data_IF_469913590897
#
_entry.id   IF_469913590897
#
_cell.length_a   1.000
_cell.length_b   1.000
_cell.length_c   1.000
_cell.angle_alpha   90.00
_cell.angle_beta   90.00
_cell.angle_gamma   90.00
#
_symmetry.space_group_name_H-M   'P 1'
#
loop_
_entity.id
_entity.type
_entity.pdbx_description
1 polymer ?
#
# COMPACT_ATOMS: atom_id res chain seq x y z
N UNK A 1 14.62 -16.22 12.53
CA UNK A 1 13.61 -15.19 13.06
C UNK A 1 12.12 -15.43 13.05
N UNK A 2 12.13 -14.78 14.07
CA UNK A 2 10.68 -14.92 14.30
C UNK A 2 9.64 -14.00 13.15
N UNK A 3 8.72 -14.76 12.56
CA UNK A 3 7.79 -14.67 12.08
C UNK A 3 7.15 -13.18 12.08
N UNK A 4 6.67 -11.89 11.95
CA UNK A 4 6.10 -10.93 12.37
C UNK A 4 4.80 -11.49 12.34
N UNK A 5 4.05 -10.88 13.54
CA UNK A 5 2.69 -11.93 13.54
C UNK A 5 2.04 -11.46 13.27
N UNK A 6 0.70 -11.89 12.71
CA UNK A 6 -0.46 -11.89 12.08
C UNK A 6 -1.07 -10.15 11.49
N UNK A 7 -0.58 -9.74 12.68
CA UNK A 7 -1.35 -8.60 12.81
C UNK A 7 -0.56 -7.43 12.45
N UNK A 8 0.82 -7.84 12.34
CA UNK A 8 1.87 -6.62 12.35
C UNK A 8 1.90 -5.73 11.11
N UNK A 9 1.91 -4.53 10.87
CA UNK A 9 2.14 -4.12 9.89
C UNK A 9 3.11 -4.70 8.74
N UNK A 10 2.55 -4.30 7.20
CA UNK A 10 3.98 -4.68 6.15
C UNK A 10 5.23 -3.42 6.21
N UNK A 11 6.47 -4.00 6.66
CA UNK A 11 7.40 -2.81 6.71
C UNK A 11 8.52 -3.01 5.51
N UNK A 12 8.69 -2.44 4.98
CA UNK A 12 9.98 -2.55 3.91
C UNK A 12 11.53 -2.91 4.35
N UNK A 13 11.38 -2.75 5.56
CA UNK A 13 12.27 -3.66 6.42
C UNK A 13 13.24 -4.61 5.76
N UNK A 14 14.39 -4.19 5.46
CA UNK A 14 15.51 -5.55 4.36
C UNK A 14 15.76 -7.03 5.40
N UNK A 15 15.43 -7.99 5.25
CA UNK A 15 16.80 -9.21 6.05
C UNK A 15 18.13 -8.52 5.02
N UNK A 16 19.12 -7.92 5.42
CA UNK A 16 20.53 -7.29 5.06
C UNK A 16 21.29 -7.26 3.57
N UNK A 17 20.29 -8.33 2.93
CA UNK A 17 21.29 -8.34 1.28
C UNK A 17 20.86 -7.77 0.14
N UNK A 18 19.37 -6.80 -0.12
CA UNK A 18 19.04 -6.60 -1.41
C UNK A 18 20.16 -5.32 -1.75
N UNK A 19 20.34 -4.45 -0.66
CA UNK A 19 20.76 -3.25 -0.82
C UNK A 19 20.52 -2.02 -1.79
N UNK A 20 18.86 -2.59 -2.93
CA UNK A 20 18.08 -1.68 -3.72
C UNK A 20 17.06 -0.94 -3.29
N UNK A 21 17.24 0.72 -3.81
CA UNK A 21 16.08 1.27 -2.94
C UNK A 21 14.78 0.93 -3.33
N UNK A 22 13.51 0.76 -2.66
CA UNK A 22 12.40 0.50 -2.76
C UNK A 22 11.88 1.72 -1.90
N UNK A 23 10.56 1.93 -2.40
CA UNK A 23 9.23 2.95 -1.51
C UNK A 23 9.13 1.86 -0.54
N UNK A 24 9.18 3.02 0.58
CA UNK A 24 8.77 2.80 2.22
C UNK A 24 7.24 2.60 2.22
N UNK A 25 6.80 1.92 3.28
CA UNK A 25 5.63 1.92 3.39
C UNK A 25 5.33 3.21 4.37
N UNK A 26 3.89 3.07 4.47
CA UNK A 26 3.11 4.30 5.09
C UNK A 26 3.98 3.85 6.35
N UNK A 27 3.93 3.04 6.99
CA UNK A 27 4.32 2.55 8.68
C UNK A 27 5.71 2.85 8.52
N UNK A 28 6.62 2.45 7.64
CA UNK A 28 8.11 2.92 7.55
C UNK A 28 7.91 4.77 7.66
N UNK A 29 7.46 5.19 6.90
CA UNK A 29 7.30 6.59 6.94
C UNK A 29 7.11 7.38 7.94
N UNK A 30 6.00 6.82 9.01
CA UNK A 30 5.73 7.70 10.03
C UNK A 30 6.68 6.77 11.05
N UNK A 31 7.58 6.07 11.21
CA UNK A 31 8.38 5.79 12.22
C UNK A 31 9.50 6.80 11.66
N UNK A 32 10.03 7.18 10.61
CA UNK A 32 10.88 7.75 10.09
C UNK A 32 11.02 9.39 10.72
N UNK A 33 9.58 9.83 10.43
CA UNK A 33 8.86 11.31 10.98
C UNK A 33 9.17 11.27 12.38
N UNK A 34 8.64 10.25 13.14
CA UNK A 34 8.95 10.05 14.50
C UNK A 34 10.34 10.28 15.53
N UNK A 35 11.01 9.30 14.35
CA UNK A 35 12.42 9.78 14.54
C UNK A 35 12.82 11.30 14.23
N UNK A 36 12.85 11.48 13.36
CA UNK A 36 12.99 12.90 12.51
C UNK A 36 12.66 14.19 13.90
N UNK A 37 11.37 14.22 14.96
CA UNK A 37 10.79 14.94 15.31
C UNK A 37 11.73 14.93 16.90
N UNK A 38 12.38 13.54 17.19
CA UNK A 38 13.47 13.63 18.36
C UNK A 38 15.05 13.76 18.22
N UNK A 39 15.06 12.95 17.13
CA UNK A 39 16.69 13.80 16.73
C UNK A 39 16.50 13.57 15.20
N UNK A 40 17.23 14.93 14.99
CA UNK A 40 17.34 15.37 13.42
C UNK A 40 18.61 14.92 13.06
N UNK A 41 19.37 14.47 13.36
CA UNK A 41 20.89 14.15 12.99
C UNK A 41 20.87 12.69 12.22
N UNK A 42 21.58 13.07 10.93
CA UNK A 42 21.75 11.68 10.60
C UNK A 42 20.74 10.89 10.27
N UNK A 43 19.50 10.90 10.33
CA UNK A 43 18.20 9.96 10.05
C UNK A 43 18.46 8.86 8.81
N UNK A 44 19.20 9.15 7.76
CA UNK A 44 19.40 7.90 7.17
C UNK A 44 20.51 7.23 6.88
N UNK A 45 21.46 7.73 8.06
CA UNK A 45 22.28 6.58 8.63
C UNK A 45 21.87 5.88 10.12
N UNK A 46 21.26 6.46 10.49
CA UNK A 46 19.91 5.22 11.36
C UNK A 46 19.27 4.41 10.93
N UNK A 47 18.60 4.75 9.98
CA UNK A 47 18.02 3.55 9.67
C UNK A 47 18.59 2.50 8.74
N UNK A 48 19.82 3.22 8.33
CA UNK A 48 20.98 2.07 7.54
C UNK A 48 21.29 1.10 7.89
N UNK A 49 21.64 1.47 9.65
CA UNK A 49 22.48 0.71 10.74
C UNK A 49 21.51 -0.54 11.37
N UNK A 50 20.53 -0.38 11.05
CA UNK A 50 19.46 -1.06 11.52
C UNK A 50 19.98 -2.55 11.72
N UNK A 51 20.53 -3.40 12.69
CA UNK A 51 20.37 -4.63 12.57
C UNK A 51 19.37 -5.35 12.18
N UNK A 52 18.31 -4.77 12.29
CA UNK A 52 16.71 -5.32 12.26
C UNK A 52 16.05 -4.75 10.96
N UNK A 53 16.46 -4.68 9.88
CA UNK A 53 15.39 -4.33 9.10
C UNK A 53 15.92 -2.61 8.39
N UNK A 54 17.32 -2.86 8.03
CA UNK A 54 17.36 -1.68 7.58
C UNK A 54 16.71 -0.85 6.53
N UNK A 55 16.37 0.78 6.19
CA UNK A 55 15.54 1.24 5.25
C UNK A 55 16.61 1.95 4.63
N UNK A 56 16.35 1.57 3.10
CA UNK A 56 17.12 2.26 2.25
C UNK A 56 16.48 3.48 1.75
N UNK A 57 16.36 4.50 1.55
CA UNK A 57 16.28 5.85 1.12
C UNK A 57 17.26 7.27 1.20
N UNK A 58 16.88 8.11 0.64
CA UNK A 58 18.42 9.39 0.41
C UNK A 58 17.26 10.24 1.21
N UNK A 59 18.41 11.63 1.25
CA UNK A 59 18.19 12.70 2.06
C UNK A 59 17.18 13.75 1.49
N UNK A 60 17.62 13.72 -0.09
CA UNK A 60 16.39 14.42 -0.77
C UNK A 60 14.97 14.02 -0.57
N UNK A 61 14.96 12.21 -0.41
CA UNK A 61 13.50 12.32 0.23
C UNK A 61 12.80 12.59 1.05
N UNK A 62 14.00 13.26 2.20
CA UNK A 62 13.27 13.53 3.66
C UNK A 62 13.03 14.80 3.05
N UNK A 63 13.98 16.18 2.30
CA UNK A 63 13.54 17.21 2.22
C UNK A 63 12.21 17.45 1.41
N UNK A 64 11.80 16.51 0.73
CA UNK A 64 10.62 16.74 -0.43
C UNK A 64 9.19 16.53 0.36
N UNK A 65 9.14 15.90 1.64
CA UNK A 65 8.08 15.13 2.46
C UNK A 65 7.81 15.82 3.24
N UNK A 66 7.64 17.12 3.79
CA UNK A 66 6.96 17.71 4.35
C UNK A 66 5.27 17.79 4.30
N UNK A 67 4.65 17.70 2.94
CA UNK A 67 3.51 17.75 2.35
C UNK A 67 3.14 15.97 2.46
N UNK A 68 3.49 14.94 2.35
CA UNK A 68 3.41 14.14 2.46
C UNK A 68 3.28 13.21 3.73
N UNK A 69 3.52 14.01 5.24
CA UNK A 69 3.33 13.31 6.53
C UNK A 69 2.18 13.40 6.79
N UNK A 70 0.74 14.48 6.51
CA UNK A 70 -0.30 14.43 6.70
C UNK A 70 -1.19 13.41 5.72
N UNK A 71 -1.03 13.94 4.63
CA UNK A 71 -1.67 12.49 3.52
C UNK A 71 -0.98 11.02 4.10
N UNK A 72 0.00 10.74 4.28
CA UNK A 72 0.50 9.47 5.12
C UNK A 72 -0.28 9.02 6.08
N UNK A 73 -0.65 10.07 7.08
CA UNK A 73 -1.65 10.14 8.36
C UNK A 73 -2.89 9.64 8.24
N UNK A 74 -3.18 10.37 6.89
CA UNK A 74 -4.63 10.17 6.46
C UNK A 74 -4.84 8.27 6.17
N UNK A 75 -3.93 8.22 5.35
CA UNK A 75 -4.14 7.14 4.47
C UNK A 75 -3.28 6.02 5.60
N UNK A 76 -2.87 6.03 6.83
CA UNK A 76 -2.93 4.98 7.86
C UNK A 76 -4.51 4.96 8.68
N UNK A 77 -5.07 5.73 8.26
CA UNK A 77 -6.45 6.00 9.02
C UNK A 77 -7.47 5.37 8.25
N UNK A 78 -7.35 5.57 6.68
CA UNK A 78 -8.56 5.48 6.05
C UNK A 78 -8.70 3.83 5.49
N UNK A 79 -8.44 2.77 5.74
CA UNK A 79 -8.37 1.40 5.32
C UNK A 79 -7.32 0.78 6.05
N UNK A 80 -7.85 -0.74 6.92
CA UNK A 80 -7.12 -1.46 7.33
C UNK A 80 -5.40 -1.71 7.08
N UNK A 81 -5.16 -1.85 5.67
CA UNK A 81 -4.32 -1.80 5.24
C UNK A 81 -2.91 -0.41 4.82
N UNK A 82 -3.87 0.36 5.43
CA UNK A 82 -3.57 1.62 5.14
C UNK A 82 -1.74 1.92 5.34
N UNK A 83 -1.37 1.39 6.69
CA UNK A 83 -0.26 1.15 7.02
C UNK A 83 0.66 0.40 6.12
N UNK A 84 0.24 -0.65 5.72
CA UNK A 84 1.43 -1.38 4.53
C UNK A 84 1.65 -1.20 3.40
N UNK A 85 0.35 -0.21 2.85
CA UNK A 85 0.67 0.27 1.28
C UNK A 85 1.71 1.65 1.36
N UNK A 86 2.66 1.00 0.29
CA UNK A 86 3.41 1.99 -0.60
C UNK A 86 3.04 2.91 -1.60
N UNK A 87 1.80 3.15 -1.74
CA UNK A 87 1.39 4.20 -2.76
C UNK A 87 0.32 4.73 -2.19
N UNK A 88 -0.52 5.26 -2.67
CA UNK A 88 -2.14 5.49 -2.96
C UNK A 88 -2.56 4.43 -3.90
N UNK A 89 -3.50 3.74 -3.26
CA UNK A 89 -4.60 2.99 -4.37
C UNK A 89 -5.59 4.19 -4.78
N UNK A 90 -5.13 5.19 -5.88
CA UNK A 90 -6.33 5.60 -6.58
C UNK A 90 -7.25 4.55 -7.28
N UNK A 91 -8.29 4.54 -7.20
CA UNK A 91 -9.67 3.43 -7.89
C UNK A 91 -10.35 4.50 -8.27
N UNK A 92 -10.09 4.56 -9.61
CA UNK A 92 -10.07 5.39 -10.77
C UNK A 92 -12.27 5.40 -10.88
N UNK A 93 -12.76 4.11 -10.61
CA UNK A 93 -14.35 3.87 -10.18
C UNK A 93 -14.25 3.47 -9.05
N UNK A 94 -14.99 4.28 -7.93
CA UNK A 94 -14.86 3.29 -6.76
C UNK A 94 -16.24 3.04 -6.64
N UNK A 95 -17.55 3.33 -7.81
CA UNK A 95 -18.51 2.61 -7.56
C UNK A 95 -18.48 1.22 -8.26
N UNK A 96 -17.68 0.72 -9.34
CA UNK A 96 -17.12 -0.24 -9.63
C UNK A 96 -17.08 -0.85 -8.91
N UNK A 97 -15.71 -0.90 -7.82
CA UNK A 97 -15.01 -1.76 -7.10
C UNK A 97 -15.65 -1.58 -5.97
N UNK A 98 -16.84 -1.17 -5.55
CA UNK A 98 -17.37 -1.83 -4.47
C UNK A 98 -18.19 -2.37 -4.70
N UNK A 99 -18.83 -2.68 -6.23
CA UNK A 99 -19.86 -3.86 -6.46
C UNK A 99 -19.67 -4.66 -6.90
N UNK A 100 -17.93 -5.02 -7.15
CA UNK A 100 -16.93 -6.04 -7.15
C UNK A 100 -16.60 -6.57 -5.72
N UNK A 101 -16.33 -5.82 -4.50
CA UNK A 101 -16.35 -6.24 -3.39
C UNK A 101 -17.48 -6.76 -2.62
N UNK A 102 -18.77 -5.97 -2.82
CA UNK A 102 -19.63 -6.84 -2.89
C UNK A 102 -20.17 -7.81 -3.21
N UNK A 103 -19.47 -8.62 -4.43
CA UNK A 103 -19.89 -9.51 -5.34
C UNK A 103 -18.61 -10.67 -3.99
N UNK A 104 -17.49 -10.44 -4.17
CA UNK A 104 -16.82 -11.45 -3.85
C UNK A 104 -17.05 -11.49 -2.36
N UNK A 105 -18.02 -10.58 -1.27
CA UNK A 105 -18.32 -11.03 -0.24
C UNK A 105 -19.38 -12.22 -0.15
N UNK A 106 -20.64 -11.80 -1.34
CA UNK A 106 -21.44 -12.68 -1.48
C UNK A 106 -21.02 -14.60 -2.12
N UNK A 107 -19.99 -14.41 -2.89
CA UNK A 107 -19.59 -15.71 -3.53
C UNK A 107 -18.61 -16.44 -1.97
N UNK A 108 -18.00 -15.54 -1.37
CA UNK A 108 -17.13 -16.49 -0.31
C UNK A 108 -18.09 -16.67 0.70
N UNK A 109 -19.28 -16.15 1.20
CA UNK A 109 -20.29 -16.59 1.83
C UNK A 109 -21.17 -17.87 1.77
N UNK A 110 -21.33 -18.51 0.47
CA UNK A 110 -21.31 -19.46 -0.07
C UNK A 110 -20.30 -21.01 -0.13
N UNK A 111 -19.23 -20.06 0.26
CA UNK A 111 -18.00 -21.33 0.31
C UNK A 111 -17.40 -21.10 -1.52
N UNK A 112 -17.64 -21.03 -1.91
CA UNK A 112 -16.92 -20.43 -3.56
C UNK A 112 -16.28 -19.91 -3.53
N UNK A 113 -14.60 -20.51 -4.04
CA UNK A 113 -13.84 -19.89 -4.38
C UNK A 113 -13.88 -18.73 -5.87
N UNK A 114 -13.60 -17.57 -5.53
CA UNK A 114 -13.69 -16.45 -6.43
C UNK A 114 -11.79 -16.87 -7.31
N UNK A 115 -12.06 -16.78 -8.24
CA UNK A 115 -10.59 -17.34 -9.17
C UNK A 115 -10.29 -15.69 -9.80
N UNK A 116 -9.20 -15.31 -10.08
CA UNK A 116 -8.93 -14.31 -11.11
C UNK A 116 -9.52 -13.90 -12.66
N UNK A 117 -9.96 -14.82 -13.33
CA UNK A 117 -10.90 -14.67 -14.61
C UNK A 117 -11.71 -14.20 -13.99
N UNK A 118 -12.68 -15.13 -12.97
CA UNK A 118 -14.20 -14.44 -12.19
C UNK A 118 -14.13 -12.92 -11.65
N UNK A 119 -12.88 -12.46 -11.23
CA UNK A 119 -12.92 -11.16 -11.35
C UNK A 119 -12.65 -10.32 -12.49
N UNK A 120 -12.34 -10.78 -13.40
CA UNK A 120 -11.95 -10.18 -14.43
C UNK A 120 -13.52 -10.29 -15.42
N UNK A 121 -14.11 -11.33 -15.36
CA UNK A 121 -15.79 -10.97 -16.32
C UNK A 121 -16.60 -10.27 -15.16
N UNK A 122 -16.58 -10.35 -14.27
CA UNK A 122 -17.26 -9.43 -13.01
C UNK A 122 -17.50 -8.20 -13.30
N UNK A 123 -16.27 -8.19 -13.19
CA UNK A 123 -15.61 -6.20 -13.33
C UNK A 123 -15.88 -6.03 -14.27
N UNK A 124 -15.85 -6.56 -15.90
CA UNK A 124 -16.05 -5.82 -17.15
C UNK A 124 -17.78 -5.98 -17.05
N UNK A 125 -18.82 -6.91 -16.23
CA UNK A 125 -20.04 -6.71 -16.18
C UNK A 125 -20.60 -5.73 -15.51
N UNK A 126 -19.44 -5.50 -13.99
CA UNK A 126 -19.94 -4.50 -13.56
C UNK A 126 -20.01 -2.95 -14.04
N UNK A 127 -18.72 -2.63 -15.02
CA UNK A 127 -18.16 -1.77 -15.88
C UNK A 127 -19.71 -1.35 -17.21
N UNK A 128 -20.02 -2.61 -17.79
CA UNK A 128 -21.25 -2.71 -18.76
C UNK A 128 -22.28 -1.78 -17.81
N UNK A 129 -22.71 -2.49 -16.82
CA UNK A 129 -24.28 -2.44 -15.87
C UNK A 129 -24.06 -0.59 -15.37
N UNK A 130 -22.75 -0.56 -15.11
CA UNK A 130 -22.63 1.47 -14.47
C UNK A 130 -22.37 2.29 -15.82
N UNK A 131 -22.35 1.53 -17.20
CA UNK A 131 -22.32 2.35 -18.18
C UNK A 131 -21.20 2.97 -18.28
N UNK A 132 -19.88 2.50 -18.35
CA UNK A 132 -18.69 2.97 -17.81
C UNK A 132 -18.00 2.88 -19.25
N UNK A 133 -17.70 4.21 -20.01
CA UNK A 133 -17.34 4.72 -21.16
C UNK A 133 -15.86 3.59 -21.54
N UNK A 134 -15.77 3.12 -22.71
CA UNK A 134 -14.75 2.45 -23.38
C UNK A 134 -12.98 3.03 -22.75
N UNK A 135 -12.94 4.53 -23.15
CA UNK A 135 -12.00 4.99 -22.64
C UNK A 135 -11.76 5.00 -21.33
N UNK A 136 -12.29 4.61 -20.06
CA UNK A 136 -12.58 5.00 -18.72
C UNK A 136 -12.54 4.01 -18.68
N UNK A 137 -12.74 2.46 -18.96
CA UNK A 137 -12.60 1.25 -18.58
C UNK A 137 -11.02 0.98 -18.68
N UNK A 138 -10.86 -0.17 -17.31
CA UNK A 138 -9.51 -0.97 -16.77
C UNK A 138 -9.01 -1.10 -18.22
N UNK A 139 -8.68 -0.75 -19.12
CA UNK A 139 -7.37 -1.96 -20.05
C UNK A 139 -6.68 -2.73 -19.28
N UNK A 140 -7.04 -4.24 -19.51
CA UNK A 140 -6.47 -5.44 -18.91
C UNK A 140 -4.89 -5.17 -19.69
N UNK A 141 -4.34 -4.55 -18.86
CA UNK A 141 -3.12 -4.73 -19.17
C UNK A 141 -2.59 -5.70 -18.98
N UNK A 142 -1.35 -6.93 -19.83
CA UNK A 142 -1.00 -7.94 -19.64
C UNK A 142 0.58 -7.54 -18.81
#
# INVERSE_FOLDING_TARGET
PPKPGKDAPKTSAKLVADGKWRNLTTFDWLNVFAFIDNDPEDVTKHFRTLAMGPLIFFQETLSRNPKRRAELEARAKSNPLGLSSKRERVVTRPDVERGLVMWVAQIEGKNEMVTGDMLIEKHRRLEDAFGVPEEERLRNGG
#
